data_IF_735316509596
#
_entry.id   IF_735316509596
#
_cell.length_a   1.000
_cell.length_b   1.000
_cell.length_c   1.000
_cell.angle_alpha   90.00
_cell.angle_beta   90.00
_cell.angle_gamma   90.00
#
_symmetry.space_group_name_H-M   'P 1'
#
loop_
_entity.id
_entity.type
_entity.pdbx_description
1 polymer ?
#
# COMPACT_ATOMS: atom_id res chain seq x y z
N UNK A 1 -38.84 7.61 20.58
CA UNK A 1 -38.08 8.64 19.79
C UNK A 1 -37.17 7.20 18.88
N UNK A 2 -37.16 7.29 16.98
CA UNK A 2 -36.22 6.31 16.83
C UNK A 2 -34.89 7.04 17.18
N UNK A 3 -33.58 6.02 17.38
CA UNK A 3 -31.93 6.52 17.68
C UNK A 3 -31.47 6.71 16.00
N UNK A 4 -31.68 7.66 15.39
CA UNK A 4 -30.49 7.82 14.33
C UNK A 4 -29.52 8.46 14.27
N UNK A 5 -28.75 6.68 14.88
CA UNK A 5 -27.75 7.19 14.51
C UNK A 5 -26.85 6.36 13.21
N UNK A 6 -27.06 6.90 12.03
CA UNK A 6 -26.87 6.77 10.61
C UNK A 6 -25.05 6.93 10.94
N UNK A 7 -24.36 6.09 11.67
CA UNK A 7 -22.94 6.25 10.84
C UNK A 7 -22.76 6.14 9.14
N UNK A 8 -22.18 7.61 8.84
CA UNK A 8 -22.42 7.44 7.45
C UNK A 8 -21.28 7.49 7.06
N UNK A 9 -20.79 5.91 6.71
CA UNK A 9 -20.22 5.29 5.79
C UNK A 9 -20.02 5.95 4.55
N UNK A 10 -19.64 7.41 4.43
CA UNK A 10 -19.12 7.87 3.62
C UNK A 10 -18.32 7.03 2.45
N UNK A 11 -18.14 6.59 1.49
CA UNK A 11 -17.44 6.12 0.73
C UNK A 11 -16.38 7.34 0.52
N UNK A 12 -14.97 6.46 1.24
CA UNK A 12 -13.64 7.19 0.73
C UNK A 12 -13.26 7.01 -0.39
N UNK A 13 -13.44 7.95 -0.91
CA UNK A 13 -12.54 8.46 -2.65
C UNK A 13 -11.65 7.53 -3.22
N UNK A 14 -11.37 7.05 -3.92
CA UNK A 14 -10.48 6.39 -4.56
C UNK A 14 -8.89 7.13 -4.45
N UNK A 15 -8.89 8.16 -4.33
CA UNK A 15 -7.84 8.91 -4.24
C UNK A 15 -7.03 9.16 -3.43
N UNK A 16 -7.64 9.23 -1.98
CA UNK A 16 -7.49 9.12 -0.39
C UNK A 16 -6.88 7.89 -0.21
N UNK A 17 -6.65 6.62 -1.18
CA UNK A 17 -6.51 5.11 -0.59
C UNK A 17 -5.58 5.11 -1.49
N UNK A 18 -5.14 5.86 -2.31
CA UNK A 18 -3.50 5.63 -3.17
C UNK A 18 -2.51 6.11 -2.56
N UNK A 19 -1.50 5.48 -2.04
CA UNK A 19 -0.12 6.03 -1.70
C UNK A 19 0.77 5.75 -3.21
N UNK A 20 1.56 6.63 -3.53
CA UNK A 20 2.33 6.68 -4.46
C UNK A 20 3.92 7.36 -3.90
N UNK A 21 5.35 6.88 -4.50
CA UNK A 21 6.37 7.71 -4.26
C UNK A 21 7.37 6.42 -5.29
N UNK A 22 8.66 7.73 -4.76
CA UNK A 22 9.72 7.11 -5.40
C UNK A 22 10.93 6.27 -4.85
N UNK A 23 11.15 5.27 -5.17
CA UNK A 23 12.61 4.37 -4.41
C UNK A 23 13.79 4.74 -5.58
N UNK A 24 14.75 5.39 -4.76
CA UNK A 24 15.89 5.60 -5.44
C UNK A 24 16.85 5.01 -4.42
N UNK A 25 17.85 4.34 -5.67
CA UNK A 25 18.43 3.41 -5.30
C UNK A 25 20.09 3.48 -5.67
N UNK A 26 21.35 3.76 -5.01
CA UNK A 26 22.46 3.85 -5.37
C UNK A 26 23.61 2.52 -5.49
N UNK A 27 22.73 1.58 -5.37
CA UNK A 27 23.41 0.48 -5.70
C UNK A 27 23.07 -0.41 -6.72
N UNK A 28 24.24 -0.20 -7.99
CA UNK A 28 23.94 -0.64 -9.15
C UNK A 28 23.26 -1.76 -9.50
N UNK A 29 23.88 -2.75 -8.81
CA UNK A 29 22.99 -4.22 -9.05
C UNK A 29 21.47 -4.09 -9.21
N UNK A 30 20.97 -3.80 -7.95
CA UNK A 30 19.61 -2.86 -7.94
C UNK A 30 19.29 -2.18 -8.94
N UNK A 31 20.01 -1.08 -9.42
CA UNK A 31 19.45 -0.40 -10.36
C UNK A 31 19.20 -1.00 -11.77
N UNK A 32 19.68 -2.25 -11.43
CA UNK A 32 19.64 -3.54 -13.33
C UNK A 32 18.80 -4.41 -13.11
N UNK A 33 17.99 -4.35 -11.97
CA UNK A 33 17.18 -4.84 -11.52
C UNK A 33 15.91 -5.10 -12.35
N UNK A 34 15.39 -6.24 -12.96
CA UNK A 34 13.92 -5.94 -13.57
C UNK A 34 12.86 -5.68 -12.25
N UNK A 35 11.66 -5.51 -13.33
CA UNK A 35 10.22 -4.76 -12.37
C UNK A 35 9.95 -5.75 -11.38
N UNK A 36 10.00 -6.87 -12.65
CA UNK A 36 9.77 -8.10 -11.06
C UNK A 36 10.27 -8.68 -10.06
N UNK A 37 11.25 -8.32 -10.23
CA UNK A 37 12.33 -7.92 -9.19
C UNK A 37 12.10 -6.71 -8.08
N UNK A 38 12.11 -5.62 -8.30
CA UNK A 38 11.73 -4.93 -7.61
C UNK A 38 10.02 -5.12 -6.93
N UNK A 39 9.15 -5.23 -8.05
CA UNK A 39 7.83 -5.83 -7.30
C UNK A 39 7.96 -7.29 -6.28
N UNK A 40 8.88 -8.13 -6.33
CA UNK A 40 8.98 -8.82 -5.25
C UNK A 40 9.46 -8.37 -3.71
N UNK A 41 10.48 -7.27 -3.80
CA UNK A 41 10.70 -6.55 -2.61
C UNK A 41 9.74 -5.84 -2.26
N UNK A 42 8.66 -5.40 -3.10
CA UNK A 42 7.84 -4.01 -2.89
C UNK A 42 7.08 -5.07 -1.75
N UNK A 43 6.27 -6.09 -2.71
CA UNK A 43 5.45 -7.23 -1.89
C UNK A 43 5.67 -7.78 -0.37
N UNK A 44 7.36 -7.62 -0.53
CA UNK A 44 7.82 -7.81 1.28
C UNK A 44 7.08 -6.84 1.83
N UNK A 45 7.65 -5.37 1.78
CA UNK A 45 7.49 -4.64 2.33
C UNK A 45 5.98 -4.30 2.57
N UNK A 46 5.02 -4.67 1.85
CA UNK A 46 3.57 -4.33 1.87
C UNK A 46 3.23 -5.62 3.31
N UNK A 47 3.68 -6.83 2.69
CA UNK A 47 3.94 -7.62 4.02
C UNK A 47 4.00 -7.48 5.20
N UNK A 48 5.17 -7.04 5.49
CA UNK A 48 5.95 -6.41 6.15
C UNK A 48 4.65 -5.26 7.23
N UNK A 49 4.45 -4.22 6.56
CA UNK A 49 3.06 -3.25 6.81
C UNK A 49 2.27 -4.13 7.15
N UNK A 50 1.90 -5.27 6.79
CA UNK A 50 0.31 -6.02 6.95
C UNK A 50 0.73 -6.82 7.91
N UNK A 51 1.68 -7.03 8.12
CA UNK A 51 1.25 -7.79 9.50
C UNK A 51 2.52 -6.85 11.33
N UNK A 52 2.32 -5.98 10.55
CA UNK A 52 3.15 -4.64 11.74
C UNK A 52 1.57 -4.07 12.46
N UNK A 53 1.99 -2.82 12.76
CA UNK A 53 0.96 -2.12 13.65
C UNK A 53 -0.18 -1.42 12.63
N UNK A 54 0.14 -1.41 11.35
CA UNK A 54 -1.06 -0.68 10.58
C UNK A 54 -1.45 -1.91 9.79
N UNK A 55 -1.49 -3.29 10.25
CA UNK A 55 -2.21 -4.58 9.73
C UNK A 55 -3.69 -4.16 8.79
N UNK A 56 -4.77 -3.38 9.92
CA UNK A 56 -5.87 -3.03 9.24
C UNK A 56 -6.06 -2.25 8.27
N UNK A 57 -4.87 -1.09 7.54
CA UNK A 57 -5.02 -0.54 6.74
C UNK A 57 -3.88 -1.07 5.69
N UNK A 58 -3.12 -2.12 6.08
CA UNK A 58 -2.79 -2.80 4.34
C UNK A 58 -3.05 -4.16 4.34
N UNK A 59 -3.87 -4.76 4.71
CA UNK A 59 -4.26 -6.11 4.78
C UNK A 59 -4.61 -6.15 3.46
N UNK A 60 -5.41 -5.60 2.52
CA UNK A 60 -6.10 -5.51 1.13
C UNK A 60 -4.91 -4.86 0.54
N UNK A 61 -4.14 -4.24 0.78
CA UNK A 61 -3.35 -3.13 -0.29
C UNK A 61 -2.76 -4.00 -1.13
N UNK A 62 -2.57 -3.09 -2.28
CA UNK A 62 -1.53 -3.67 -3.51
C UNK A 62 -1.02 -3.26 -3.87
N UNK A 63 0.57 -3.50 -4.21
CA UNK A 63 2.24 -2.74 -4.87
C UNK A 63 1.81 -3.10 -6.46
N UNK A 64 2.03 -1.47 -6.92
CA UNK A 64 2.64 -1.94 -8.46
C UNK A 64 4.01 -1.34 -8.75
N UNK A 65 4.87 -1.72 -9.44
CA UNK A 65 5.59 -1.22 -9.73
C UNK A 65 5.71 -1.21 -11.28
N UNK A 66 6.32 -0.10 -11.98
CA UNK A 66 5.85 1.40 -13.17
C UNK A 66 7.88 1.28 -13.76
#
# INVERSE_FOLDING_TARGET
>A
MPNNNMCMTAEVKQEFMNLSGTLTTTNIIMANWQTSMWQDVMNRALRSLSSGPFSSNFIRASITVN
#
